data_IF_684939712444
#
_entry.id   IF_684939712444
#
_cell.length_a   1.000
_cell.length_b   1.000
_cell.length_c   1.000
_cell.angle_alpha   90.00
_cell.angle_beta   90.00
_cell.angle_gamma   90.00
#
_symmetry.space_group_name_H-M   'P 1'
#
loop_
_entity.id
_entity.type
_entity.pdbx_description
1 polymer ?
#
# COMPACT_ATOMS: atom_id res chain seq x y z
N UNK A 1 34.88 7.49 -3.90
CA UNK A 1 36.31 7.71 -3.23
C UNK A 1 36.67 7.22 -4.20
N UNK A 2 38.01 7.84 -4.38
CA UNK A 2 39.47 7.18 -4.62
C UNK A 2 39.89 6.63 -3.47
N UNK A 3 40.07 5.45 -3.71
CA UNK A 3 41.14 5.00 -2.51
C UNK A 3 42.55 5.35 -1.78
N UNK A 4 42.81 6.52 -0.62
CA UNK A 4 43.70 6.80 -0.70
C UNK A 4 44.45 5.24 0.18
N UNK A 5 45.88 4.94 -0.23
CA UNK A 5 47.24 4.13 -0.11
C UNK A 5 47.01 4.24 1.23
N UNK A 6 46.68 4.01 2.01
CA UNK A 6 47.35 3.66 3.51
C UNK A 6 48.27 2.96 4.38
N UNK A 7 49.21 2.97 3.41
CA UNK A 7 50.31 1.64 3.40
C UNK A 7 50.40 0.69 4.32
N UNK A 8 49.23 0.41 4.78
CA UNK A 8 49.11 -0.91 5.25
C UNK A 8 48.92 -2.40 3.98
N UNK A 9 49.47 -3.41 4.27
CA UNK A 9 49.36 -4.82 3.59
C UNK A 9 47.90 -4.69 3.16
N UNK A 10 47.66 -4.84 1.72
CA UNK A 10 46.14 -5.42 1.83
C UNK A 10 45.71 -4.56 0.73
N UNK A 11 44.42 -4.75 -0.14
CA UNK A 11 44.08 -3.67 -1.18
C UNK A 11 43.35 -2.53 -1.16
N UNK A 12 43.69 -1.47 -1.58
CA UNK A 12 43.29 -0.39 -1.13
C UNK A 12 41.60 -0.34 -0.88
N UNK A 13 40.59 0.11 0.30
CA UNK A 13 39.47 -0.24 0.53
C UNK A 13 38.91 1.22 -0.74
N UNK A 14 38.33 0.85 -1.45
CA UNK A 14 37.40 1.07 -2.62
C UNK A 14 36.45 2.30 -2.00
N UNK A 15 35.83 2.01 -1.20
CA UNK A 15 34.83 2.14 -0.52
C UNK A 15 35.01 3.20 0.60
N UNK A 16 34.45 4.04 1.22
CA UNK A 16 34.22 4.71 2.80
C UNK A 16 33.72 3.87 3.87
N UNK A 17 33.75 4.08 4.75
CA UNK A 17 33.63 3.47 6.09
C UNK A 17 32.19 2.73 5.77
N UNK A 18 31.43 2.08 6.31
CA UNK A 18 30.30 2.04 6.60
C UNK A 18 29.47 2.88 7.40
N UNK A 19 28.47 2.85 7.13
CA UNK A 19 27.43 3.66 7.98
C UNK A 19 26.75 3.25 8.65
N UNK A 20 26.83 3.44 9.85
CA UNK A 20 26.06 2.91 11.31
C UNK A 20 24.95 3.74 11.13
N UNK A 21 23.76 3.38 10.99
CA UNK A 21 22.40 4.03 11.28
C UNK A 21 22.10 4.31 12.56
N UNK A 22 23.21 3.64 13.54
CA UNK A 22 22.34 3.86 14.83
C UNK A 22 23.50 4.94 15.50
N UNK A 23 24.45 5.05 15.19
CA UNK A 23 25.33 6.18 15.52
C UNK A 23 25.60 7.28 13.99
N UNK A 24 24.90 7.77 13.48
CA UNK A 24 25.09 8.87 12.42
C UNK A 24 25.42 10.26 12.68
N UNK A 25 26.48 10.40 11.47
CA UNK A 25 27.22 11.42 11.72
C UNK A 25 26.27 12.39 11.55
N UNK A 26 25.89 13.06 12.00
CA UNK A 26 24.84 14.27 11.59
C UNK A 26 25.07 15.72 11.01
N UNK A 27 26.73 15.64 11.33
CA UNK A 27 27.37 16.44 10.78
C UNK A 27 27.24 16.90 8.77
N UNK A 28 26.77 15.27 8.70
CA UNK A 28 27.34 14.94 7.14
C UNK A 28 25.69 14.48 6.46
N UNK A 29 24.56 14.57 7.36
CA UNK A 29 23.33 14.63 6.79
C UNK A 29 22.43 15.74 6.61
N UNK A 30 21.77 16.03 5.78
CA UNK A 30 20.43 16.79 5.48
C UNK A 30 19.63 16.71 7.01
N UNK A 31 19.02 17.37 6.86
CA UNK A 31 17.98 17.38 8.39
C UNK A 31 16.83 17.80 8.26
N UNK A 32 15.33 17.03 8.45
CA UNK A 32 14.28 17.27 7.75
C UNK A 32 13.50 17.25 9.20
N UNK A 33 12.32 17.99 9.95
CA UNK A 33 11.45 17.65 11.23
C UNK A 33 10.95 17.23 9.75
N UNK A 34 9.50 16.00 10.48
CA UNK A 34 8.81 15.36 10.05
C UNK A 34 7.96 15.17 11.57
N UNK A 35 6.38 15.24 11.19
CA UNK A 35 5.78 14.69 11.94
C UNK A 35 6.07 13.54 12.71
N UNK A 36 6.27 13.40 13.90
CA UNK A 36 6.58 12.20 14.99
C UNK A 36 7.70 11.97 14.62
N UNK A 37 8.93 12.83 14.46
CA UNK A 37 10.33 12.83 14.57
C UNK A 37 11.26 13.98 13.68
N UNK A 38 12.43 13.02 13.55
CA UNK A 38 13.34 13.82 12.48
C UNK A 38 13.65 12.58 11.72
N UNK A 39 13.97 13.30 10.12
CA UNK A 39 14.52 12.13 9.50
C UNK A 39 15.93 12.83 9.04
N UNK A 40 16.95 11.96 9.25
CA UNK A 40 18.51 12.83 8.18
C UNK A 40 18.75 12.00 6.94
N UNK A 41 19.08 12.92 5.95
CA UNK A 41 19.42 12.09 4.79
C UNK A 41 20.84 11.83 4.26
N UNK A 42 21.07 10.91 3.69
CA UNK A 42 22.58 11.18 2.94
C UNK A 42 22.74 9.62 2.07
N UNK A 43 23.70 10.74 0.96
CA UNK A 43 24.04 10.25 0.02
C UNK A 43 25.08 8.67 0.15
N UNK A 44 24.75 7.58 -0.59
CA UNK A 44 25.55 6.53 0.00
C UNK A 44 25.52 5.36 -0.98
N UNK A 45 26.76 4.69 -1.01
CA UNK A 45 26.91 3.35 -2.26
C UNK A 45 26.45 2.73 -1.18
N UNK A 46 25.29 1.88 -1.99
CA UNK A 46 24.88 0.30 -2.21
C UNK A 46 25.83 -0.63 -2.83
N UNK A 47 26.44 -1.55 -1.57
CA UNK A 47 26.89 -2.93 -2.60
C UNK A 47 26.73 -3.63 -3.13
N UNK A 48 25.04 -3.90 -2.65
CA UNK A 48 24.34 -4.47 -3.14
C UNK A 48 23.66 -4.28 -4.34
N UNK A 49 23.76 -3.06 -4.52
CA UNK A 49 22.73 -2.23 -5.75
C UNK A 49 23.50 -1.86 -6.73
N UNK A 50 25.22 -2.08 -6.13
CA UNK A 50 26.71 -1.03 -6.91
C UNK A 50 26.08 0.13 -7.29
N UNK A 51 25.31 0.80 -6.76
CA UNK A 51 25.08 2.39 -7.33
C UNK A 51 24.94 3.32 -6.11
N UNK A 52 25.16 4.36 -6.33
CA UNK A 52 24.50 5.34 -5.35
C UNK A 52 23.02 5.06 -5.02
N UNK A 53 22.40 5.32 -3.99
CA UNK A 53 21.38 5.50 -3.31
C UNK A 53 21.32 6.93 -2.33
N UNK A 54 20.25 7.49 -2.15
CA UNK A 54 19.87 8.18 -1.03
C UNK A 54 19.16 7.70 -0.15
N UNK A 55 19.64 7.46 0.98
CA UNK A 55 19.09 6.54 2.51
C UNK A 55 18.53 8.03 3.41
N UNK A 56 17.22 7.89 3.38
CA UNK A 56 16.83 8.14 5.08
C UNK A 56 16.54 8.24 5.98
N UNK A 57 16.90 8.24 7.44
CA UNK A 57 16.33 7.63 8.33
C UNK A 57 15.65 8.14 9.31
N UNK A 58 14.50 7.76 9.51
CA UNK A 58 13.61 8.57 10.63
C UNK A 58 14.01 7.90 11.89
N UNK A 59 14.13 9.12 12.85
CA UNK A 59 13.96 8.75 13.81
C UNK A 59 12.73 8.73 14.94
N UNK A 60 12.00 8.03 15.40
CA UNK A 60 10.48 8.74 15.95
C UNK A 60 10.75 9.00 17.43
N UNK A 61 9.78 9.91 17.65
CA UNK A 61 10.27 10.53 19.19
C UNK A 61 9.37 9.07 20.32
N UNK A 62 8.94 8.34 19.69
CA UNK A 62 8.75 7.06 20.75
C UNK A 62 9.95 6.13 20.72
N UNK A 63 11.06 6.36 20.15
CA UNK A 63 12.07 5.35 20.02
C UNK A 63 12.07 4.94 18.74
N UNK A 64 13.09 4.17 18.60
CA UNK A 64 13.36 3.35 17.26
C UNK A 64 13.84 4.86 16.07
N UNK A 65 14.31 3.51 14.68
CA UNK A 65 14.32 4.17 13.84
C UNK A 65 13.91 3.29 12.89
N UNK A 66 13.15 3.81 11.53
CA UNK A 66 13.17 3.24 10.43
C UNK A 66 13.88 4.13 8.88
N UNK A 67 14.53 2.91 8.27
CA UNK A 67 15.93 3.20 6.77
C UNK A 67 14.74 2.92 5.55
N UNK A 68 15.05 4.21 4.94
CA UNK A 68 14.49 4.18 3.47
C UNK A 68 14.97 4.46 2.98
N UNK A 69 15.05 4.11 1.43
CA UNK A 69 16.13 4.35 0.15
C UNK A 69 15.44 5.12 -0.90
N UNK A 70 16.01 5.86 -1.83
CA UNK A 70 15.81 5.93 -2.99
C UNK A 70 16.83 5.57 -4.32
N UNK A 71 16.59 4.91 -5.36
CA UNK A 71 18.06 4.96 -6.58
C UNK A 71 17.76 6.31 -6.82
N UNK A 72 16.72 7.01 -7.09
CA UNK A 72 16.96 8.69 -7.52
C UNK A 72 17.38 9.36 -5.93
N UNK A 73 18.79 10.20 -6.73
CA UNK A 73 19.29 10.83 -5.62
C UNK A 73 18.97 12.27 -5.27
N UNK A 74 17.73 12.55 -6.45
CA UNK A 74 17.08 13.65 -6.24
C UNK A 74 15.80 13.99 -5.81
N UNK A 75 15.61 12.46 -5.64
CA UNK A 75 13.82 12.79 -4.81
C UNK A 75 14.08 13.53 -3.43
N UNK A 76 12.81 14.15 -3.25
CA UNK A 76 13.41 14.67 -1.94
C UNK A 76 12.57 13.55 -0.79
N UNK A 77 13.25 13.84 0.31
CA UNK A 77 13.04 13.11 1.89
C UNK A 77 11.72 12.79 2.10
N UNK A 78 11.03 14.05 2.08
CA UNK A 78 9.21 13.82 2.41
C UNK A 78 9.06 12.67 1.30
N UNK A 79 9.30 12.86 0.02
CA UNK A 79 8.50 11.90 -1.32
C UNK A 79 8.71 10.69 -1.01
N UNK A 80 10.35 10.60 -0.46
CA UNK A 80 10.45 9.25 -0.01
C UNK A 80 10.18 7.77 0.81
N UNK A 81 9.75 9.12 1.75
CA UNK A 81 8.87 8.66 3.01
C UNK A 81 7.25 8.51 2.70
N UNK A 82 6.75 9.07 1.96
CA UNK A 82 5.65 9.23 1.54
C UNK A 82 5.04 8.02 0.52
N UNK A 83 6.14 7.77 0.00
CA UNK A 83 5.75 6.72 -1.38
C UNK A 83 6.11 5.71 -0.14
N UNK A 84 6.94 5.28 0.35
CA UNK A 84 6.91 4.06 1.34
C UNK A 84 5.87 3.92 2.12
N UNK A 85 5.15 4.96 2.43
CA UNK A 85 3.74 4.86 3.64
C UNK A 85 2.98 4.17 2.42
N UNK A 86 2.78 4.46 1.20
CA UNK A 86 1.75 3.38 0.44
C UNK A 86 2.23 1.80 0.11
N UNK A 87 3.18 1.83 1.07
CA UNK A 87 3.15 0.24 0.63
C UNK A 87 2.29 -0.93 1.08
N UNK A 88 1.96 -0.22 2.65
CA UNK A 88 0.95 -1.09 3.20
C UNK A 88 -0.25 -1.49 2.46
N UNK A 89 -1.07 -0.64 1.65
CA UNK A 89 -2.16 0.00 0.91
C UNK A 89 -1.85 -1.11 -0.11
N UNK A 90 -0.94 -1.61 -0.57
CA UNK A 90 -0.79 -2.66 -1.59
C UNK A 90 -1.16 -3.88 -0.73
N UNK A 91 -0.63 -4.27 0.41
CA UNK A 91 -0.39 -5.66 0.73
C UNK A 91 -1.95 -6.00 1.39
N UNK A 92 -2.52 -4.75 1.66
CA UNK A 92 -4.34 -4.44 2.01
C UNK A 92 -5.35 -4.54 0.89
N UNK A 93 -4.84 -4.57 -0.31
CA UNK A 93 -5.44 -4.53 -1.48
C UNK A 93 -5.06 -6.33 -2.39
N UNK A 94 -4.42 -7.06 -2.15
CA UNK A 94 -4.25 -7.94 -2.36
C UNK A 94 -4.91 -8.94 -1.29
N UNK A 95 -5.14 -8.78 0.45
CA UNK A 95 -5.75 -9.07 1.11
C UNK A 95 -7.05 -9.19 0.98
N UNK A 96 -7.56 -8.11 0.34
CA UNK A 96 -9.13 -7.52 -0.06
C UNK A 96 -9.75 -8.30 -1.13
N UNK A 97 -8.65 -8.10 -2.41
CA UNK A 97 -8.70 -9.30 -3.16
C UNK A 97 -8.94 -10.29 -3.14
N UNK A 98 -8.08 -11.32 -2.33
CA UNK A 98 -8.07 -12.66 -2.08
C UNK A 98 -9.79 -12.82 -1.53
N UNK A 99 -9.95 -12.22 -0.59
CA UNK A 99 -11.16 -12.14 0.81
C UNK A 99 -12.56 -12.22 0.12
N UNK A 100 -12.36 -11.01 -0.71
CA UNK A 100 -13.90 -10.18 -1.15
C UNK A 100 -14.10 -10.46 -2.89
N UNK A 101 -13.31 -10.16 -4.00
CA UNK A 101 -13.29 -10.56 -5.08
C UNK A 101 -12.41 -11.13 -5.82
N UNK A 102 -12.16 -12.45 -5.25
CA UNK A 102 -12.03 -13.83 -5.71
C UNK A 102 -10.38 -13.78 -6.78
N UNK A 103 -9.50 -13.27 -6.19
CA UNK A 103 -8.38 -12.84 -6.62
C UNK A 103 -7.54 -14.34 -6.79
N UNK A 104 -8.13 -15.65 -5.94
CA UNK A 104 -7.76 -16.68 -5.65
C UNK A 104 -8.31 -17.99 -6.70
N UNK A 105 -9.60 -17.09 -6.70
CA UNK A 105 -10.90 -18.32 -7.14
C UNK A 105 -10.86 -18.69 -8.93
N UNK A 106 -9.97 -18.07 -9.53
CA UNK A 106 -9.70 -18.00 -10.92
C UNK A 106 -8.94 -19.83 -11.23
N UNK A 107 -10.21 -20.70 -11.88
CA UNK A 107 -9.45 -21.69 -11.83
C UNK A 107 -8.66 -21.63 -13.65
N UNK A 108 -8.67 -20.55 -14.38
CA UNK A 108 -8.25 -20.54 -16.13
C UNK A 108 -7.09 -21.28 -15.76
N UNK A 109 -6.50 -21.91 -16.99
CA UNK A 109 -5.24 -22.33 -17.33
C UNK A 109 -5.38 -21.16 -18.99
N UNK A 110 -5.85 -20.37 -19.37
CA UNK A 110 -5.64 -19.83 -20.29
C UNK A 110 -4.73 -18.59 -19.60
N UNK A 111 -3.78 -18.06 -20.50
CA UNK A 111 -3.37 -16.45 -19.45
C UNK A 111 -4.20 -15.61 -19.80
N UNK A 112 -4.73 -14.89 -20.59
CA UNK A 112 -5.95 -13.67 -21.34
C UNK A 112 -6.60 -14.32 -19.99
N UNK A 113 -7.04 -15.08 -19.55
CA UNK A 113 -7.97 -15.11 -18.78
C UNK A 113 -7.78 -15.44 -17.09
N UNK A 114 -6.54 -15.43 -17.45
CA UNK A 114 -5.79 -15.65 -15.91
C UNK A 114 -5.30 -13.56 -15.47
N UNK A 115 -4.71 -12.94 -16.56
CA UNK A 115 -4.44 -12.02 -16.49
C UNK A 115 -5.72 -10.61 -16.27
N UNK A 116 -6.77 -11.29 -17.15
CA UNK A 116 -8.14 -10.63 -16.53
C UNK A 116 -8.66 -10.97 -15.05
N UNK A 117 -8.17 -11.84 -14.56
CA UNK A 117 -9.08 -12.44 -13.29
C UNK A 117 -8.10 -11.56 -12.69
N UNK A 118 -6.79 -11.63 -12.48
CA UNK A 118 -5.50 -10.84 -11.77
C UNK A 118 -5.67 -9.47 -11.76
N UNK A 119 -6.31 -8.69 -12.92
CA UNK A 119 -6.76 -7.17 -13.22
C UNK A 119 -7.93 -6.56 -12.73
N UNK A 120 -8.88 -7.43 -12.86
CA UNK A 120 -10.72 -7.29 -12.38
C UNK A 120 -10.51 -7.22 -10.66
N UNK A 121 -9.56 -8.67 -10.09
CA UNK A 121 -10.07 -8.63 -8.98
C UNK A 121 -9.41 -7.26 -7.86
N UNK A 122 -7.86 -6.61 -8.07
CA UNK A 122 -8.01 -5.14 -7.57
C UNK A 122 -8.91 -4.35 -7.44
N UNK A 123 -9.41 -4.43 -9.30
CA UNK A 123 -9.86 -2.89 -9.33
C UNK A 123 -11.23 -3.10 -8.80
N UNK A 124 -11.81 -4.26 -8.88
CA UNK A 124 -13.10 -4.51 -8.07
C UNK A 124 -12.94 -3.77 -6.56
N UNK A 125 -12.01 -4.58 -6.00
CA UNK A 125 -11.74 -4.00 -5.01
C UNK A 125 -11.12 -2.13 -4.69
N UNK A 126 -10.55 -1.34 -5.60
CA UNK A 126 -10.60 0.02 -5.51
C UNK A 126 -11.96 0.49 -5.82
N UNK A 127 -12.82 0.22 -6.86
CA UNK A 127 -14.47 0.37 -6.96
C UNK A 127 -15.67 0.73 -6.03
N UNK A 128 -14.64 -0.45 -4.98
CA UNK A 128 -15.59 -0.70 -3.98
C UNK A 128 -15.16 0.24 -2.54
N UNK A 129 -13.80 0.04 -2.66
CA UNK A 129 -13.57 1.35 -2.18
C UNK A 129 -13.74 2.60 -2.05
N UNK A 130 -13.99 3.25 -3.11
CA UNK A 130 -14.61 4.71 -3.51
C UNK A 130 -16.22 4.43 -3.53
N UNK A 131 -16.59 3.78 -3.60
CA UNK A 131 -17.96 3.11 -3.28
C UNK A 131 -18.52 3.40 -1.72
N UNK A 132 -17.47 3.13 -0.85
CA UNK A 132 -17.66 3.07 0.09
C UNK A 132 -17.52 4.20 1.32
N UNK A 133 -16.20 4.90 0.30
CA UNK A 133 -16.21 6.36 0.99
C UNK A 133 -17.30 7.47 0.51
N UNK A 134 -17.54 7.19 -0.42
CA UNK A 134 -18.89 8.01 -0.91
C UNK A 134 -20.38 7.91 -0.48
N UNK A 135 -20.17 6.38 -0.59
CA UNK A 135 -22.20 6.33 -0.27
C UNK A 135 -22.60 5.46 0.66
N UNK A 136 -21.42 4.67 1.37
CA UNK A 136 -21.55 3.87 2.24
C UNK A 136 -20.30 3.79 3.46
N UNK A 137 -20.43 5.08 3.99
CA UNK A 137 -19.28 5.25 4.85
C UNK A 137 -18.79 4.53 6.41
N UNK A 138 -20.04 4.18 6.69
CA UNK A 138 -20.03 2.71 8.16
C UNK A 138 -20.04 1.61 7.82
N UNK A 139 -20.09 1.28 6.20
CA UNK A 139 -19.68 -0.18 5.71
C UNK A 139 -18.74 -0.64 5.30
N UNK A 140 -18.23 -1.93 6.11
CA UNK A 140 -16.78 -2.23 5.30
C UNK A 140 -17.03 -2.97 4.04
N UNK A 141 -15.86 -3.51 3.71
CA UNK A 141 -15.99 -3.83 1.85
C UNK A 141 -16.80 -5.12 2.30
N UNK A 142 -16.82 -6.01 3.29
CA UNK A 142 -17.36 -7.47 3.28
C UNK A 142 -18.73 -7.18 3.17
N UNK A 143 -19.26 -6.23 3.98
CA UNK A 143 -20.87 -5.76 4.18
C UNK A 143 -21.00 -5.49 2.93
N UNK A 144 -20.71 -4.15 2.30
CA UNK A 144 -20.62 -3.57 0.85
C UNK A 144 -20.95 -4.54 0.02
N UNK A 145 -20.27 -5.80 -0.12
CA UNK A 145 -20.31 -7.02 -0.98
C UNK A 145 -21.83 -7.73 -0.58
N UNK A 146 -21.87 -7.72 0.38
CA UNK A 146 -23.33 -8.39 1.20
C UNK A 146 -24.44 -7.55 0.75
N UNK A 147 -24.01 -6.66 0.89
CA UNK A 147 -25.83 -5.34 0.65
C UNK A 147 -25.71 -5.48 -1.13
N UNK A 148 -24.42 -4.98 -2.00
CA UNK A 148 -24.88 -5.18 -3.49
C UNK A 148 -24.98 -6.54 -3.83
N UNK A 149 -24.76 -7.57 -3.49
CA UNK A 149 -25.04 -8.84 -4.07
C UNK A 149 -26.57 -9.54 -3.92
N UNK A 150 -26.87 -9.17 -2.32
CA UNK A 150 -28.39 -9.30 -1.84
C UNK A 150 -29.25 -8.40 -3.02
N UNK A 151 -29.25 -7.16 -2.81
CA UNK A 151 -30.03 -6.27 -3.57
C UNK A 151 -29.60 -6.50 -5.03
N UNK A 152 -28.75 -7.23 -5.62
CA UNK A 152 -28.66 -7.87 -7.14
C UNK A 152 -29.87 -8.91 -7.10
N UNK A 153 -29.54 -10.27 -6.41
CA UNK A 153 -30.38 -11.10 -6.12
C UNK A 153 -31.76 -11.08 -5.59
N UNK A 154 -32.11 -9.95 -5.27
CA UNK A 154 -33.37 -9.59 -5.21
C UNK A 154 -33.94 -9.02 -6.03
N UNK A 155 -33.47 -8.43 -6.64
CA UNK A 155 -34.13 -7.68 -7.89
C UNK A 155 -34.37 -8.04 -9.38
N UNK A 156 -33.25 -9.09 -9.51
CA UNK A 156 -33.51 -10.59 -10.29
C UNK A 156 -34.23 -11.41 -9.75
N UNK A 157 -35.03 -11.78 -8.57
CA UNK A 157 -35.78 -12.64 -8.67
C UNK A 157 -36.99 -12.14 -9.02
N UNK A 158 -37.46 -10.29 -8.21
CA UNK A 158 -38.50 -9.79 -8.51
C UNK A 158 -38.97 -9.91 -10.07
N UNK A 159 -37.79 -9.65 -10.80
CA UNK A 159 -37.89 -9.51 -12.61
C UNK A 159 -38.40 -10.78 -13.19
N UNK A 160 -37.90 -11.92 -12.58
CA UNK A 160 -38.24 -13.02 -12.73
C UNK A 160 -39.46 -13.26 -12.43
N UNK A 161 -39.98 -13.48 -11.34
CA UNK A 161 -41.21 -13.26 -11.44
C UNK A 161 -42.45 -13.17 -11.50
N UNK A 162 -42.22 -11.86 -12.12
CA UNK A 162 -43.28 -11.06 -12.64
C UNK A 162 -43.20 -10.06 -12.21
N UNK A 163 -43.33 -9.75 -10.85
CA UNK A 163 -43.80 -8.68 -9.94
C UNK A 163 -42.79 -7.16 -10.19
N UNK A 164 -43.23 -6.38 -10.81
CA UNK A 164 -42.59 -5.14 -11.03
C UNK A 164 -42.60 -4.47 -9.70
N UNK A 165 -41.79 -4.26 -8.97
CA UNK A 165 -41.46 -3.70 -7.51
C UNK A 165 -42.02 -2.29 -7.71
N UNK A 166 -42.85 -1.77 -7.00
CA UNK A 166 -43.55 -0.50 -6.93
C UNK A 166 -43.21 0.76 -6.80
N UNK A 167 -41.39 0.68 -6.31
CA UNK A 167 -40.73 1.48 -5.76
C UNK A 167 -39.43 1.07 -5.36
N UNK A 168 -38.37 2.15 -5.84
CA UNK A 168 -36.96 1.47 -5.58
C UNK A 168 -36.83 0.90 -4.09
N UNK A 169 -36.33 -0.33 -4.50
CA UNK A 169 -36.39 -1.06 -2.94
C UNK A 169 -35.28 0.10 -1.88
N UNK A 170 -36.19 0.51 -0.99
CA UNK A 170 -35.65 1.27 0.37
C UNK A 170 -34.27 0.52 0.77
N UNK A 171 -32.93 1.53 0.76
CA UNK A 171 -32.01 1.10 0.82
C UNK A 171 -31.78 0.96 2.75
N UNK A 172 -33.11 1.28 3.67
CA UNK A 172 -33.08 1.68 4.90
C UNK A 172 -33.80 -0.05 5.21
N UNK A 173 -34.63 -0.77 4.30
CA UNK A 173 -35.43 -1.71 4.46
C UNK A 173 -34.50 -2.90 4.64
N UNK A 174 -33.77 -2.46 3.21
CA UNK A 174 -32.53 -3.29 3.03
C UNK A 174 -31.63 -3.60 3.90
N UNK A 175 -31.50 -2.76 4.78
CA UNK A 175 -30.36 -2.66 5.43
C UNK A 175 -31.20 -3.51 7.21
N UNK A 176 -32.25 -3.34 7.17
CA UNK A 176 -33.10 -3.86 8.37
C UNK A 176 -33.18 -5.52 8.61
N UNK A 177 -33.26 -5.47 7.17
CA UNK A 177 -33.71 -7.17 6.57
C UNK A 177 -32.50 -8.11 6.51
N UNK A 178 -31.36 -7.43 6.54
CA UNK A 178 -30.11 -8.21 6.26
C UNK A 178 -29.21 -8.26 7.77
N UNK A 179 -29.74 -7.23 8.91
CA UNK A 179 -29.25 -6.83 10.20
C UNK A 179 -27.85 -5.69 10.02
N UNK A 180 -28.10 -5.18 8.44
CA UNK A 180 -26.45 -4.75 8.49
C UNK A 180 -27.64 -2.97 8.78
N UNK A 181 -27.17 -3.05 10.28
CA UNK A 181 -27.19 -1.50 11.15
C UNK A 181 -26.03 -0.60 11.29
N UNK A 182 -26.01 0.08 10.24
CA UNK A 182 -25.59 1.15 10.22
C UNK A 182 -25.72 2.08 11.70
N UNK A 183 -24.67 2.10 12.04
CA UNK A 183 -24.02 2.85 13.47
C UNK A 183 -24.23 4.42 13.05
#
# INVERSE_FOLDING_TARGET
HNGVRTGKRGRPRIKGEKIDFKKLDLQRCEVLDIEGGRAYSVKAYSKAMKRNIKVVVHYAESGGHKIYFSTDLEMSDKDIIEYYRTRFPIEFCFRDSKQFTGLNDCQARDLKKLDFAFNASPASVNIAKVMRQRYYPSLSIGLLKAYLSNTYMLKRIFSKSGMKPNRTFNAKLIKELFGIVAE
#
